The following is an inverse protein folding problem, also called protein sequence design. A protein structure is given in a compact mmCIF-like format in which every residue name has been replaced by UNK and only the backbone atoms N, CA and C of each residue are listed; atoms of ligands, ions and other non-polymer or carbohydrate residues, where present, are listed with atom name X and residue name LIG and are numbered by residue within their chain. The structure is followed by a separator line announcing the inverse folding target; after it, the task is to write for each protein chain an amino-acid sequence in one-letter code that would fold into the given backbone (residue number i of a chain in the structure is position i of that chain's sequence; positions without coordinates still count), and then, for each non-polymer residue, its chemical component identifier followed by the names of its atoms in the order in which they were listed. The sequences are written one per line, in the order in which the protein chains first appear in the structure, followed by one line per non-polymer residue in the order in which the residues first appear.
data_IF_272133423766
#
_entry.id   IF_272133423766
#
_cell.length_a   1.000
_cell.length_b   1.000
_cell.length_c   1.000
_cell.angle_alpha   90.00
_cell.angle_beta   90.00
_cell.angle_gamma   90.00
#
_symmetry.space_group_name_H-M   'P 1'
#
loop_
_entity.id
_entity.type
_entity.pdbx_description
1 polymer ?
#
# COMPACT_ATOMS: atom_id res chain seq x y z
N UNK A 1 54.02 -27.30 -17.99
CA UNK A 1 52.31 -26.98 -18.80
C UNK A 1 51.80 -27.15 -17.22
N UNK A 2 51.81 -27.51 -15.96
CA UNK A 2 51.00 -27.94 -14.89
C UNK A 2 50.63 -26.01 -13.99
N UNK A 3 51.41 -25.09 -14.86
CA UNK A 3 51.24 -23.45 -13.96
C UNK A 3 49.83 -22.76 -14.50
N UNK A 4 49.51 -23.32 -15.81
CA UNK A 4 48.50 -22.54 -16.97
C UNK A 4 47.06 -22.87 -16.21
N UNK A 5 46.89 -24.41 -15.19
CA UNK A 5 45.79 -24.71 -15.16
C UNK A 5 44.87 -23.64 -13.71
N UNK A 6 45.87 -22.90 -13.30
CA UNK A 6 45.59 -22.64 -11.98
C UNK A 6 44.72 -21.43 -12.19
N UNK A 7 44.64 -20.73 -13.44
CA UNK A 7 44.31 -19.81 -13.60
C UNK A 7 43.08 -19.27 -13.97
N UNK A 8 42.72 -20.63 -14.59
CA UNK A 8 41.12 -20.54 -15.20
C UNK A 8 40.23 -21.25 -14.10
N UNK A 9 40.85 -22.14 -13.11
CA UNK A 9 40.01 -22.53 -12.39
C UNK A 9 39.68 -21.21 -11.37
N UNK A 10 40.75 -20.29 -11.08
CA UNK A 10 39.98 -19.25 -9.86
C UNK A 10 39.40 -18.14 -10.70
N UNK A 11 38.92 -18.21 -11.53
CA UNK A 11 38.07 -17.13 -12.42
C UNK A 11 36.29 -17.66 -12.63
N UNK A 12 36.57 -19.20 -12.05
CA UNK A 12 35.33 -19.82 -12.59
C UNK A 12 34.38 -18.92 -10.91
N UNK A 13 35.00 -19.38 -9.26
CA UNK A 13 34.40 -18.86 -9.07
C UNK A 13 34.22 -17.75 -8.14
N UNK A 14 34.47 -16.82 -9.01
CA UNK A 14 33.75 -15.94 -8.64
C UNK A 14 32.24 -15.03 -9.48
N UNK A 15 32.00 -16.12 -11.02
CA UNK A 15 30.49 -16.30 -11.20
C UNK A 15 29.27 -16.40 -10.00
N UNK A 16 30.04 -16.06 -9.06
CA UNK A 16 28.40 -15.95 -8.29
C UNK A 16 28.16 -14.14 -8.16
N UNK A 17 27.47 -14.04 -9.38
CA UNK A 17 26.46 -13.15 -9.63
C UNK A 17 25.81 -13.38 -8.99
N UNK A 18 25.29 -13.24 -7.78
CA UNK A 18 24.34 -12.99 -7.14
C UNK A 18 23.05 -12.63 -7.56
N UNK A 19 21.95 -12.93 -8.46
CA UNK A 19 20.79 -12.20 -8.64
C UNK A 19 20.50 -11.22 -8.03
N UNK A 20 20.79 -10.20 -7.89
CA UNK A 20 20.85 -9.43 -6.95
C UNK A 20 19.15 -8.91 -7.09
N UNK A 21 18.43 -9.11 -6.25
CA UNK A 21 16.91 -8.83 -6.12
C UNK A 21 16.80 -7.53 -5.97
N UNK A 22 16.50 -7.08 -6.98
CA UNK A 22 16.52 -5.08 -6.90
C UNK A 22 15.46 -5.16 -6.29
N UNK A 23 16.07 -4.25 -5.10
CA UNK A 23 15.16 -3.87 -4.37
C UNK A 23 14.79 -2.49 -4.29
N UNK A 24 13.44 -2.07 -5.34
CA UNK A 24 12.81 -0.92 -5.44
C UNK A 24 12.31 -0.01 -3.88
N UNK A 25 12.97 1.06 -4.22
CA UNK A 25 12.32 2.23 -2.92
C UNK A 25 11.35 2.54 -3.03
N UNK A 26 10.21 2.57 -2.62
CA UNK A 26 9.19 3.05 -2.81
C UNK A 26 8.86 4.52 -2.62
N UNK A 27 8.77 5.69 -3.70
CA UNK A 27 9.48 6.86 -3.79
C UNK A 27 8.39 7.93 -3.90
N UNK A 28 8.49 9.06 -3.25
CA UNK A 28 7.53 10.01 -3.45
C UNK A 28 7.42 11.03 -4.69
N UNK A 29 6.54 11.48 -5.03
CA UNK A 29 6.60 12.22 -6.55
C UNK A 29 5.91 13.83 -5.98
N UNK A 30 6.26 14.46 -6.73
CA UNK A 30 5.96 15.95 -6.27
C UNK A 30 5.11 16.09 -8.36
N UNK A 31 3.82 15.77 -8.08
CA UNK A 31 3.01 16.24 -9.11
C UNK A 31 2.14 17.56 -9.87
N UNK A 32 2.78 18.36 -11.05
CA UNK A 32 2.49 19.12 -11.10
C UNK A 32 0.87 19.14 -12.03
N UNK A 33 0.61 18.37 -12.43
CA UNK A 33 -0.43 18.13 -13.19
C UNK A 33 -1.87 18.72 -12.64
N UNK A 34 -2.25 19.54 -12.93
CA UNK A 34 -3.44 20.57 -12.05
C UNK A 34 -4.87 19.73 -12.65
N UNK A 35 -5.08 19.08 -13.26
CA UNK A 35 -6.17 18.21 -13.58
C UNK A 35 -6.46 16.94 -12.88
N UNK A 36 -5.32 16.10 -12.89
CA UNK A 36 -5.46 15.35 -12.01
C UNK A 36 -5.34 15.72 -10.28
N UNK A 37 -4.60 16.60 -10.06
CA UNK A 37 -4.44 17.18 -8.51
C UNK A 37 -6.10 17.67 -7.81
N UNK A 38 -6.76 18.04 -9.05
CA UNK A 38 -8.34 18.50 -9.05
C UNK A 38 -9.21 17.65 -8.49
N UNK A 39 -8.73 16.54 -9.43
CA UNK A 39 -9.69 15.43 -9.60
C UNK A 39 -9.45 14.72 -8.15
N UNK A 40 -8.40 14.29 -7.94
CA UNK A 40 -8.41 13.62 -6.85
C UNK A 40 -9.19 14.44 -5.08
N UNK A 41 -8.81 15.62 -5.32
CA UNK A 41 -8.97 17.28 -4.11
C UNK A 41 -10.71 16.91 -4.48
N UNK A 42 -11.17 16.93 -5.50
CA UNK A 42 -12.71 16.92 -5.49
C UNK A 42 -13.22 15.43 -5.00
N UNK A 43 -12.53 14.53 -5.28
CA UNK A 43 -12.86 13.11 -4.74
C UNK A 43 -12.86 13.11 -3.20
N UNK A 44 -11.93 13.78 -2.80
CA UNK A 44 -11.39 13.79 -1.56
C UNK A 44 -12.46 14.72 -0.46
N UNK A 45 -13.24 15.65 -1.61
CA UNK A 45 -14.08 16.52 -0.66
C UNK A 45 -15.59 15.76 -1.05
N UNK A 46 -15.80 14.90 -1.57
CA UNK A 46 -16.86 14.20 -1.79
C UNK A 46 -16.54 13.40 -0.65
N UNK A 47 -15.54 12.45 -0.24
CA UNK A 47 -16.03 11.51 0.93
C UNK A 47 -15.87 12.42 1.99
N UNK A 48 -15.90 13.93 2.10
CA UNK A 48 -15.96 14.53 3.45
C UNK A 48 -17.42 14.80 3.69
N UNK A 49 -18.03 14.49 2.37
CA UNK A 49 -19.55 15.33 2.24
C UNK A 49 -20.61 13.93 2.27
N UNK A 50 -19.96 12.78 2.01
CA UNK A 50 -21.15 11.76 1.85
C UNK A 50 -21.39 11.48 3.03
N UNK A 51 -22.93 10.67 2.99
CA UNK A 51 -23.49 10.27 4.16
C UNK A 51 -23.33 8.97 4.52
N UNK A 52 -22.50 8.01 4.05
CA UNK A 52 -21.88 6.70 4.76
C UNK A 52 -21.11 6.69 5.77
N UNK A 53 -22.10 5.64 6.87
CA UNK A 53 -21.14 5.88 8.40
C UNK A 53 -19.87 5.64 8.57
N UNK A 54 -18.99 5.62 7.56
CA UNK A 54 -17.48 5.98 7.41
C UNK A 54 -16.50 7.09 7.21
N UNK A 55 -17.01 8.00 7.85
CA UNK A 55 -16.54 10.04 7.43
C UNK A 55 -15.42 9.50 7.86
N UNK A 56 -14.28 8.79 7.63
CA UNK A 56 -12.73 8.89 8.39
C UNK A 56 -11.84 10.44 7.64
N UNK A 57 -12.13 10.12 6.07
CA UNK A 57 -11.65 12.09 5.70
C UNK A 57 -12.33 12.97 6.36
N UNK A 58 -13.35 12.89 6.96
CA UNK A 58 -14.17 14.26 7.69
C UNK A 58 -13.61 14.24 8.73
N UNK A 59 -12.84 13.59 9.56
CA UNK A 59 -11.54 13.35 10.81
C UNK A 59 -10.25 13.64 10.48
N UNK A 60 -9.81 13.65 9.07
CA UNK A 60 -8.58 14.33 8.30
C UNK A 60 -7.90 12.88 8.55
N UNK A 61 -8.84 11.54 8.18
CA UNK A 61 -7.66 9.89 8.44
C UNK A 61 -8.55 10.01 6.50
N UNK A 62 -7.25 8.87 6.44
CA UNK A 62 -7.35 7.76 5.31
C UNK A 62 -6.64 8.42 4.63
N UNK A 63 -6.38 7.73 2.95
CA UNK A 63 -5.41 8.06 2.24
C UNK A 63 -6.26 7.38 1.18
N UNK A 64 -5.98 8.42 -0.08
CA UNK A 64 -6.49 7.99 -1.39
C UNK A 64 -5.23 6.31 -2.00
N UNK A 65 -5.64 5.55 -3.04
CA UNK A 65 -5.10 4.80 -3.54
C UNK A 65 -6.13 4.71 -4.80
N UNK A 66 -4.72 4.84 -6.39
CA UNK A 66 -5.12 5.40 -7.65
C UNK A 66 -4.44 3.92 -8.15
N UNK A 67 -5.38 3.20 -8.29
CA UNK A 67 -4.71 2.05 -9.80
C UNK A 67 -5.01 3.09 -11.16
N UNK A 68 -4.06 3.38 -11.71
CA UNK A 68 -3.36 3.54 -12.77
C UNK A 68 -3.37 2.35 -14.27
N UNK A 69 -4.20 2.32 -15.01
CA UNK A 69 -4.61 1.24 -16.04
C UNK A 69 -3.25 1.71 -17.18
N UNK A 70 -3.24 0.50 -17.67
CA UNK A 70 -1.79 0.56 -19.08
C UNK A 70 -2.09 1.67 -20.31
N UNK A 71 -0.79 2.05 -20.24
CA UNK A 71 -0.83 3.40 -21.75
C UNK A 71 -1.16 2.26 -22.80
N UNK A 72 -2.11 2.80 -23.21
CA UNK A 72 -2.22 1.73 -25.19
C UNK A 72 -1.86 2.76 -25.83
N UNK A 73 -0.97 2.32 -26.79
CA UNK A 73 -0.39 3.47 -27.72
C UNK A 73 -1.30 4.04 -28.45
N UNK A 74 -1.38 4.98 -28.51
CA UNK A 74 -2.52 6.26 -29.36
C UNK A 74 -3.36 6.61 -28.16
N UNK A 75 -3.53 6.00 -27.09
CA UNK A 75 -4.51 6.90 -25.85
C UNK A 75 -3.86 7.81 -25.61
N UNK A 76 -4.13 8.91 -25.62
CA UNK A 76 -3.76 10.34 -24.65
C UNK A 76 -4.66 10.36 -23.41
N UNK A 77 -5.48 9.40 -23.28
CA UNK A 77 -6.09 9.64 -21.95
C UNK A 77 -5.44 8.38 -20.76
N UNK A 78 -5.01 9.18 -19.69
CA UNK A 78 -4.66 8.48 -18.78
C UNK A 78 -5.52 7.83 -18.10
N UNK A 79 -6.47 6.13 -17.50
CA UNK A 79 -7.32 5.53 -16.90
C UNK A 79 -7.00 5.63 -16.10
N UNK A 80 -7.80 5.72 -14.81
CA UNK A 80 -7.15 5.41 -13.42
C UNK A 80 -8.64 5.17 -12.81
N UNK A 81 -9.00 4.09 -11.43
CA UNK A 81 -9.99 4.14 -11.02
C UNK A 81 -9.17 4.84 -9.50
N UNK A 82 -10.22 5.36 -8.83
CA UNK A 82 -9.36 5.70 -7.29
C UNK A 82 -10.23 5.38 -5.92
N UNK A 83 -9.57 5.33 -5.36
CA UNK A 83 -10.42 4.20 -3.80
C UNK A 83 -10.41 4.92 -2.49
N UNK A 84 -10.86 5.25 -1.60
CA UNK A 84 -10.57 5.63 0.03
C UNK A 84 -10.33 4.37 0.33
N UNK A 85 -8.99 4.74 1.09
CA UNK A 85 -8.79 3.37 2.45
C UNK A 85 -8.96 4.34 3.42
N UNK A 86 -8.40 3.57 4.76
CA UNK A 86 -7.45 3.76 5.84
C UNK A 86 -7.51 2.56 6.85
N UNK A 87 -6.62 1.87 6.26
CA UNK A 87 -5.74 0.58 6.51
C UNK A 87 -4.31 0.60 6.88
N UNK A 88 -3.96 -0.38 7.36
CA UNK A 88 -2.42 -0.18 8.12
C UNK A 88 -1.83 -0.97 7.14
N UNK A 89 -0.63 -0.89 6.54
CA UNK A 89 0.17 -1.41 6.11
C UNK A 89 1.28 -2.68 7.32
N UNK A 90 1.27 -3.79 7.17
CA UNK A 90 2.28 -5.08 8.27
C UNK A 90 3.50 -4.87 7.41
N UNK A 91 4.45 -5.81 8.26
CA UNK A 91 5.59 -5.84 7.70
C UNK A 91 5.34 -7.54 7.32
N UNK A 92 4.68 -8.54 7.54
CA UNK A 92 4.48 -9.68 7.00
C UNK A 92 3.26 -9.52 5.35
N UNK A 93 2.65 -8.28 4.96
CA UNK A 93 2.49 -8.20 4.08
C UNK A 93 2.64 -8.56 2.45
N UNK A 94 2.57 -9.44 1.72
CA UNK A 94 2.98 -9.41 0.23
C UNK A 94 3.65 -8.07 -0.15
N UNK A 95 4.54 -7.69 -0.82
CA UNK A 95 5.09 -6.96 -2.10
C UNK A 95 3.87 -5.87 -2.68
N UNK A 96 2.88 -6.76 -3.18
CA UNK A 96 1.97 -6.25 -4.17
C UNK A 96 0.97 -5.60 -3.62
N UNK A 97 1.08 -5.20 -2.24
CA UNK A 97 0.16 -4.25 -1.70
C UNK A 97 0.63 -3.15 -1.27
N UNK A 98 2.21 -2.92 -1.92
CA UNK A 98 2.74 -1.41 -1.57
C UNK A 98 2.85 -0.77 -3.21
N UNK A 99 2.58 0.60 -3.43
CA UNK A 99 2.42 1.20 -4.20
C UNK A 99 3.94 1.47 -4.31
N UNK A 100 3.93 1.53 -5.68
CA UNK A 100 5.47 2.22 -6.67
C UNK A 100 5.60 3.47 -6.01
N UNK A 101 4.91 4.42 -6.12
CA UNK A 101 4.68 5.76 -5.75
C UNK A 101 3.93 6.29 -4.42
N UNK A 102 3.99 7.52 -4.36
CA UNK A 102 3.10 8.54 -3.28
C UNK A 102 3.17 9.91 -3.21
N UNK A 103 2.08 10.09 -3.16
CA UNK A 103 2.42 11.76 -2.82
C UNK A 103 1.51 12.48 -2.00
N UNK A 104 1.17 13.78 -2.00
CA UNK A 104 0.37 14.36 -1.27
C UNK A 104 -0.77 15.33 -1.94
N UNK A 105 -1.94 15.21 -1.59
CA UNK A 105 -2.99 15.94 -2.14
C UNK A 105 -3.99 16.60 -1.35
N UNK A 106 -4.09 17.18 -1.01
CA UNK A 106 -5.06 18.32 0.05
C UNK A 106 -4.84 17.94 1.55
N UNK A 107 -3.54 17.60 1.63
CA UNK A 107 -3.01 17.33 2.76
C UNK A 107 -3.22 15.50 3.17
N UNK A 108 -3.41 15.05 2.16
CA UNK A 108 -3.88 13.31 2.53
C UNK A 108 -2.79 12.26 1.40
N UNK A 109 -2.27 11.77 1.99
CA UNK A 109 -1.04 10.70 1.18
C UNK A 109 -2.27 10.20 0.05
N UNK A 110 -1.77 10.43 -1.08
CA UNK A 110 -2.23 9.81 -2.30
C UNK A 110 -1.39 8.37 -3.17
N UNK A 111 -1.70 7.19 -2.97
CA UNK A 111 -0.69 6.25 -3.13
C UNK A 111 -0.98 5.39 -4.65
N UNK A 112 0.13 5.54 -5.52
CA UNK A 112 0.07 5.26 -6.84
C UNK A 112 0.75 3.67 -7.24
N UNK A 113 -0.59 2.81 -7.97
CA UNK A 113 -0.26 1.58 -8.30
C UNK A 113 -0.15 1.59 -9.59
N UNK A 114 0.86 1.38 -10.24
CA UNK A 114 0.94 0.90 -12.22
C UNK A 114 1.00 -0.81 -12.16
N UNK A 115 -0.61 -0.73 -13.26
CA UNK A 115 -0.86 -2.21 -13.07
C UNK A 115 0.09 -2.72 -13.85
N UNK A 116 0.89 -2.36 -15.37
CA UNK A 116 1.76 -3.08 -15.93
C UNK A 116 3.11 -3.51 -15.19
N UNK A 117 3.59 -2.43 -14.20
CA UNK A 117 4.48 -2.86 -13.06
C UNK A 117 4.48 -3.55 -11.77
N UNK A 118 3.08 -3.69 -11.56
CA UNK A 118 2.89 -4.51 -11.01
C UNK A 118 2.74 -6.11 -11.74
N UNK A 119 2.24 -6.39 -12.59
CA UNK A 119 2.06 -7.45 -13.76
C UNK A 119 3.50 -7.99 -13.91
N UNK A 120 4.59 -7.38 -13.58
CA UNK A 120 6.15 -7.81 -13.41
C UNK A 120 6.50 -8.88 -12.94
N UNK A 121 5.45 -9.22 -11.76
CA UNK A 121 5.70 -10.58 -10.95
C UNK A 121 6.22 -10.81 -10.06
N UNK A 122 7.88 -9.73 -9.50
CA UNK A 122 8.62 -9.92 -8.67
C UNK A 122 9.27 -8.66 -7.94
N UNK A 123 8.64 -7.45 -8.01
CA UNK A 123 9.08 -6.13 -7.61
C UNK A 123 8.69 -6.77 -5.98
N UNK A 124 10.08 -6.16 -5.38
CA UNK A 124 10.48 -6.55 -3.65
C UNK A 124 10.81 -5.01 -3.73
N UNK A 125 9.95 -4.33 -2.75
CA UNK A 125 10.61 -3.58 -2.18
C UNK A 125 11.63 -3.10 -0.88
N UNK A 126 12.08 -2.14 -0.86
CA UNK A 126 13.29 -1.87 0.53
C UNK A 126 12.61 -1.93 1.39
N UNK A 127 13.08 -2.89 2.66
CA UNK A 127 12.48 -2.91 4.11
C UNK A 127 12.04 -1.36 4.53
N UNK A 128 13.49 -0.49 4.26
CA UNK A 128 13.42 1.07 4.82
C UNK A 128 12.35 1.65 3.75
N UNK A 129 11.72 1.35 2.23
CA UNK A 129 11.15 2.19 1.84
C UNK A 129 9.41 1.68 2.63
N UNK A 130 9.28 0.79 2.50
CA UNK A 130 8.20 0.09 3.25
C UNK A 130 7.72 0.69 4.81
N UNK A 131 8.95 0.95 5.73
CA UNK A 131 8.57 1.12 6.73
C UNK A 131 8.60 3.00 6.55
N UNK A 132 9.03 3.31 5.80
CA UNK A 132 8.81 4.63 5.40
C UNK A 132 7.30 5.12 5.16
N UNK A 133 6.72 4.82 4.14
CA UNK A 133 5.68 4.81 3.95
C UNK A 133 4.60 4.47 4.91
N UNK A 134 5.01 3.36 5.51
CA UNK A 134 4.21 2.94 7.17
C UNK A 134 4.11 4.43 7.67
N UNK A 135 5.11 4.94 7.98
CA UNK A 135 5.29 6.50 8.88
C UNK A 135 4.51 7.17 7.99
N UNK A 136 4.51 7.50 6.95
CA UNK A 136 3.80 8.61 5.95
C UNK A 136 2.27 8.31 6.45
N UNK A 137 1.82 6.96 6.41
CA UNK A 137 0.17 6.39 6.53
C UNK A 137 -0.30 6.42 7.67
N UNK A 138 0.32 5.92 8.86
CA UNK A 138 -0.19 5.96 10.32
C UNK A 138 -0.73 6.96 10.75
N UNK A 139 -0.09 8.55 10.35
CA UNK A 139 -0.87 9.51 11.15
C UNK A 139 -2.16 9.48 10.72
N UNK A 140 -2.56 9.73 9.42
CA UNK A 140 -3.89 9.27 8.94
C UNK A 140 -4.66 8.29 9.14
N UNK A 141 -4.13 6.73 10.02
CA UNK A 141 -4.93 5.95 10.67
C UNK A 141 -5.68 6.42 12.47
N UNK A 142 -6.85 5.79 12.18
CA UNK A 142 -7.11 5.97 13.75
C UNK A 142 -5.82 5.22 15.11
N UNK A 143 -6.21 6.09 16.34
CA UNK A 143 -5.29 5.70 16.90
C UNK A 143 -5.45 4.15 17.62
N UNK A 144 -4.67 3.48 17.90
CA UNK A 144 -4.44 2.35 18.21
C UNK A 144 -5.23 2.08 20.15
N UNK A 145 -6.33 1.05 20.26
CA UNK A 145 -7.17 1.47 21.41
C UNK A 145 -7.00 0.08 21.97
N UNK A 146 -7.25 -0.53 23.34
CA UNK A 146 -7.62 -1.79 23.61
C UNK A 146 -8.70 -1.96 23.57
N UNK A 147 -9.44 -2.92 23.39
CA UNK A 147 -10.98 -3.49 22.96
C UNK A 147 -11.16 -4.30 23.48
N UNK A 148 -12.38 -4.83 23.82
CA UNK A 148 -12.80 -6.25 24.41
C UNK A 148 -14.15 -6.17 23.32
N UNK A 149 -13.65 -7.69 23.03
CA UNK A 149 -14.27 -8.52 22.00
C UNK A 149 -15.17 -9.22 22.49
N UNK A 150 -16.42 -9.50 22.66
CA UNK A 150 -17.57 -10.20 22.86
C UNK A 150 -18.27 -11.10 22.13
N UNK A 151 -17.78 -12.76 22.24
CA UNK A 151 -18.64 -13.52 21.53
C UNK A 151 -20.08 -13.61 21.20
N UNK A 152 -20.79 -14.33 20.21
CA UNK A 152 -21.68 -13.94 19.53
C UNK A 152 -22.75 -14.15 20.77
N UNK A 153 -22.67 -14.84 21.99
CA UNK A 153 -23.71 -14.35 23.18
C UNK A 153 -23.24 -13.39 24.30
N UNK A 154 -22.56 -12.85 23.95
CA UNK A 154 -21.76 -11.70 24.61
C UNK A 154 -21.31 -12.10 25.80
N UNK A 155 -20.57 -13.48 26.30
CA UNK A 155 -20.56 -14.02 27.53
C UNK A 155 -18.98 -14.07 27.66
N UNK A 156 -18.27 -14.41 26.67
CA UNK A 156 -16.74 -13.98 26.76
C UNK A 156 -16.28 -13.61 26.11
N UNK A 157 -15.30 -12.44 26.87
CA UNK A 157 -14.24 -11.34 26.76
C UNK A 157 -13.10 -11.67 26.34
N UNK A 158 -12.47 -11.38 25.01
CA UNK A 158 -11.10 -11.43 24.56
C UNK A 158 -10.79 -9.87 24.35
N UNK A 159 -9.61 -9.35 25.75
CA UNK A 159 -9.28 -7.95 25.14
C UNK A 159 -7.85 -8.34 24.39
N UNK A 160 -8.19 -7.33 23.66
CA UNK A 160 -7.59 -7.26 21.94
C UNK A 160 -6.45 -5.85 22.11
N UNK A 161 -5.35 -5.73 22.28
CA UNK A 161 -4.37 -4.82 22.76
C UNK A 161 -4.32 -4.09 21.70
N UNK A 162 -3.88 -2.81 21.04
CA UNK A 162 -3.60 -2.61 20.08
C UNK A 162 -4.65 -2.47 18.87
N UNK A 163 -6.28 -2.37 18.84
CA UNK A 163 -7.20 -2.66 17.89
C UNK A 163 -7.08 -1.20 17.30
N UNK A 164 -8.07 -1.29 15.91
CA UNK A 164 -7.46 -0.86 15.29
C UNK A 164 -8.77 -0.62 14.33
N UNK A 165 -9.29 0.56 13.73
CA UNK A 165 -10.81 -0.20 12.90
C UNK A 165 -10.15 0.38 11.52
N UNK A 166 -10.27 -0.75 10.36
CA UNK A 166 -9.11 -0.52 9.42
C UNK A 166 -10.64 -0.70 8.54
N UNK A 167 -10.58 0.37 7.11
CA UNK A 167 -11.38 0.37 6.27
C UNK A 167 -10.99 0.00 4.88
N UNK A 168 -11.24 -0.80 3.92
CA UNK A 168 -11.05 -1.12 2.69
C UNK A 168 -12.23 -1.08 1.47
N UNK A 169 -11.62 -0.09 0.77
CA UNK A 169 -12.70 -0.38 -0.63
C UNK A 169 -11.82 -0.95 -1.51
N UNK A 170 -13.17 -2.00 -2.26
CA UNK A 170 -12.36 -2.51 -3.41
C UNK A 170 -13.40 -1.99 -4.97
N UNK A 171 -12.58 -2.17 -6.21
CA UNK A 171 -13.22 -1.51 -7.35
C UNK A 171 -14.32 -3.13 -7.60
N UNK A 172 -15.51 -2.54 -7.45
CA UNK A 172 -16.60 -3.85 -7.73
C UNK A 172 -17.27 -3.94 -6.47
N UNK A 173 -17.06 -3.99 -5.32
CA UNK A 173 -17.78 -3.63 -4.14
C UNK A 173 -16.78 -3.48 -2.92
N UNK A 174 -17.77 -3.12 -2.00
CA UNK A 174 -16.98 -2.42 -0.45
C UNK A 174 -17.61 -3.87 0.62
N UNK A 175 -16.55 -3.88 0.71
CA UNK A 175 -16.16 -5.42 1.56
C UNK A 175 -15.87 -5.01 3.01
N UNK A 176 -16.69 -4.66 4.27
CA UNK A 176 -16.08 -4.52 5.40
C UNK A 176 -15.65 -5.49 6.30
N UNK A 177 -14.56 -5.45 6.40
CA UNK A 177 -13.61 -6.34 7.03
C UNK A 177 -13.25 -5.92 8.70
N UNK A 178 -14.10 -6.96 9.71
CA UNK A 178 -13.32 -6.57 10.76
C UNK A 178 -12.62 -7.54 11.19
N UNK A 179 -11.21 -7.28 11.42
CA UNK A 179 -10.60 -8.53 11.79
C UNK A 179 -10.62 -8.54 13.30
N UNK A 180 -11.62 -9.82 13.30
CA UNK A 180 -11.13 -10.42 14.75
C UNK A 180 -10.11 -11.60 14.47
N UNK A 181 -8.98 -11.84 14.51
CA UNK A 181 -7.90 -12.78 14.54
C UNK A 181 -8.90 -13.82 15.16
N UNK A 182 -9.07 -14.76 14.67
CA UNK A 182 -9.72 -16.11 14.96
C UNK A 182 -8.66 -16.85 16.07
N UNK A 183 -8.80 -16.62 17.03
CA UNK A 183 -7.82 -17.09 17.75
C UNK A 183 -8.27 -18.90 17.86
N UNK A 184 -7.87 -19.67 17.16
CA UNK A 184 -7.75 -20.91 17.44
C UNK A 184 -7.31 -21.47 18.78
N UNK A 185 -8.14 -22.34 19.30
CA UNK A 185 -8.34 -22.93 20.43
C UNK A 185 -6.49 -23.28 21.08
#
# INVERSE_FOLDING_TARGET
MKKLLVIVIGLILFSSTSAQRLNVDIQELNIKDSTFTKNITNFIEEQKKGGDEFHFFKKGLGYVTVQIADYHKNDTLLRYAVLSQASSFNHDTDDGVYPQYYTFIDGHPVLLYFRSVSMLGNLKYSEKSKKKLQKVIEPFLEKKRTKLLYDVNQKKTVKVKNFRNEFFKFIGATIYYKLGRQYEN
#
